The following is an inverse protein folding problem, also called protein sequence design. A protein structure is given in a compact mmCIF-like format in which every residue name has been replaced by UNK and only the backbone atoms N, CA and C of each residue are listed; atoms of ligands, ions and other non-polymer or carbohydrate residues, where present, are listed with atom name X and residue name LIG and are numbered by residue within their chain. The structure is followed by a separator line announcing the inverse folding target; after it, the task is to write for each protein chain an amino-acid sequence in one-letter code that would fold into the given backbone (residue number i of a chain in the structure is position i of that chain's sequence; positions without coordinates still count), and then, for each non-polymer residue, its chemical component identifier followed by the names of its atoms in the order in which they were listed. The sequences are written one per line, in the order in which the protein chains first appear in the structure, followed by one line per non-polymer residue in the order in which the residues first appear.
data_IF_693783400176
#
_entry.id   IF_693783400176
#
_cell.length_a   1.000
_cell.length_b   1.000
_cell.length_c   1.000
_cell.angle_alpha   90.00
_cell.angle_beta   90.00
_cell.angle_gamma   90.00
#
_symmetry.space_group_name_H-M   'P 1'
#
loop_
_entity.id
_entity.type
_entity.pdbx_description
1 polymer ?
#
# COMPACT_ATOMS: atom_id res chain seq x y z
N UNK A 1 -24.81 -17.53 -4.85
CA UNK A 1 -23.39 -17.54 -5.03
C UNK A 1 -22.92 -16.76 -4.73
N UNK A 2 -23.39 -15.04 -4.91
CA UNK A 2 -22.33 -14.34 -4.04
C UNK A 2 -22.84 -13.89 -2.67
N UNK A 3 -23.91 -14.38 -2.24
CA UNK A 3 -24.17 -13.97 -0.67
C UNK A 3 -23.37 -14.80 -0.38
N UNK A 4 -23.61 -16.52 -0.68
CA UNK A 4 -23.04 -17.42 0.40
C UNK A 4 -21.34 -17.26 0.22
N UNK A 5 -21.05 -16.59 -0.74
CA UNK A 5 -19.14 -16.20 -0.42
C UNK A 5 -19.40 -15.21 1.12
N UNK A 6 -19.94 -14.46 0.14
CA UNK A 6 -19.92 -13.20 1.44
C UNK A 6 -19.98 -13.80 3.38
N UNK A 7 -21.19 -14.25 3.26
CA UNK A 7 -21.22 -14.84 4.66
C UNK A 7 -20.31 -15.95 4.73
N UNK A 8 -19.43 -16.16 4.19
CA UNK A 8 -18.19 -17.23 4.46
C UNK A 8 -17.13 -16.46 4.28
N UNK A 9 -17.30 -15.05 4.40
CA UNK A 9 -15.84 -14.33 4.00
C UNK A 9 -14.86 -14.67 3.20
N UNK A 10 -15.32 -14.56 1.84
CA UNK A 10 -14.85 -15.05 0.58
C UNK A 10 -15.02 -13.73 -0.77
N UNK A 11 -13.54 -12.82 -0.73
CA UNK A 11 -13.70 -12.12 -2.07
C UNK A 11 -13.72 -13.16 -2.99
N UNK A 12 -13.69 -12.71 -4.44
CA UNK A 12 -13.88 -13.68 -5.39
C UNK A 12 -13.49 -12.36 -6.44
N UNK A 13 -12.57 -12.74 -7.24
CA UNK A 13 -12.18 -11.82 -8.63
C UNK A 13 -11.95 -12.91 -9.65
N UNK A 14 -13.20 -12.60 -10.47
CA UNK A 14 -13.66 -13.52 -11.47
C UNK A 14 -13.44 -15.20 -11.04
N UNK A 15 -12.81 -15.73 -11.64
CA UNK A 15 -12.71 -17.89 -10.85
C UNK A 15 -11.57 -17.62 -9.62
N UNK A 16 -10.88 -16.52 -9.45
CA UNK A 16 -10.11 -16.62 -7.65
C UNK A 16 -10.83 -16.36 -6.70
N UNK A 17 -10.71 -16.64 -5.99
CA UNK A 17 -11.24 -16.57 -4.44
C UNK A 17 -9.95 -16.28 -3.66
N UNK A 18 -10.57 -15.12 -2.87
CA UNK A 18 -9.29 -14.58 -1.66
C UNK A 18 -10.44 -14.54 -0.03
N UNK A 19 -9.75 -15.41 0.53
CA UNK A 19 -10.26 -15.71 1.87
C UNK A 19 -10.24 -14.22 2.79
N UNK A 20 -11.01 -13.89 3.24
CA UNK A 20 -11.01 -12.25 4.67
C UNK A 20 -9.64 -12.36 5.55
N UNK A 21 -9.65 -13.59 5.45
CA UNK A 21 -7.83 -13.77 6.43
C UNK A 21 -6.41 -13.28 5.74
N UNK A 22 -6.59 -13.06 4.40
CA UNK A 22 -5.28 -12.59 3.87
C UNK A 22 -5.55 -11.08 4.11
N UNK A 23 -6.25 -10.63 4.16
CA UNK A 23 -6.39 -8.49 4.29
C UNK A 23 -6.10 -8.73 5.66
N UNK A 24 -6.50 -9.10 6.82
CA UNK A 24 -6.02 -9.20 8.38
C UNK A 24 -4.10 -9.13 8.15
N UNK A 25 -4.18 -10.00 7.27
CA UNK A 25 -2.28 -10.62 7.20
C UNK A 25 -1.41 -9.29 7.08
N UNK A 26 -2.67 -9.06 5.77
CA UNK A 26 -2.27 -7.59 5.24
C UNK A 26 -2.10 -6.68 5.78
N UNK A 27 -3.34 -6.01 6.70
CA UNK A 27 -3.69 -4.98 7.58
C UNK A 27 -2.11 -5.23 8.70
N UNK A 28 -1.52 -6.19 9.36
CA UNK A 28 -0.38 -6.60 10.19
C UNK A 28 0.50 -6.12 9.04
N UNK A 29 0.88 -6.51 8.50
CA UNK A 29 1.91 -6.00 7.27
C UNK A 29 2.10 -4.49 6.94
N UNK A 30 1.07 -3.81 7.20
CA UNK A 30 0.87 -2.47 6.30
C UNK A 30 0.89 -1.72 7.12
N UNK A 31 0.23 -2.06 8.70
CA UNK A 31 0.49 -1.12 9.64
C UNK A 31 1.39 -0.21 10.31
N UNK A 32 2.68 -1.18 10.55
CA UNK A 32 3.79 -0.44 10.71
C UNK A 32 4.74 0.08 9.96
N UNK A 33 4.87 -0.05 8.46
CA UNK A 33 4.67 0.60 7.50
C UNK A 33 4.22 1.59 7.63
N UNK A 34 2.86 1.61 7.60
CA UNK A 34 2.68 3.33 7.40
C UNK A 34 2.82 4.25 8.28
N UNK A 35 3.52 3.54 10.41
CA UNK A 35 3.87 3.77 11.26
C UNK A 35 5.04 4.41 11.21
N UNK A 36 6.17 3.73 10.15
CA UNK A 36 7.69 4.23 10.39
C UNK A 36 7.53 5.33 9.20
N UNK A 37 6.80 5.17 8.15
CA UNK A 37 6.41 6.60 6.99
C UNK A 37 6.00 7.50 7.83
N UNK A 38 4.63 7.88 8.02
CA UNK A 38 4.38 8.65 9.22
C UNK A 38 5.17 9.68 10.28
N UNK A 39 6.38 8.27 11.20
CA UNK A 39 7.19 8.99 12.07
C UNK A 39 8.24 10.15 10.92
N UNK A 40 8.67 9.11 9.96
CA UNK A 40 9.89 10.14 8.66
C UNK A 40 9.34 11.32 8.12
N UNK A 41 8.07 11.30 8.32
CA UNK A 41 7.20 12.67 7.73
C UNK A 41 7.13 13.96 8.47
N UNK A 42 6.53 13.23 9.80
CA UNK A 42 6.50 14.22 10.90
C UNK A 42 7.91 14.92 11.26
N UNK A 43 9.30 13.82 11.21
CA UNK A 43 10.70 14.50 11.66
C UNK A 43 11.18 15.20 10.66
N UNK A 44 10.81 14.81 9.13
CA UNK A 44 11.61 15.59 8.17
C UNK A 44 10.62 16.60 7.73
N UNK A 45 9.24 17.09 7.65
CA UNK A 45 8.24 17.51 6.71
C UNK A 45 7.94 17.23 5.40
N UNK A 46 8.83 16.08 4.70
CA UNK A 46 8.44 15.89 3.81
C UNK A 46 7.38 15.21 3.62
N UNK A 47 6.53 15.58 3.24
CA UNK A 47 5.42 14.65 2.81
C UNK A 47 5.69 13.44 1.08
N UNK A 48 5.20 11.98 1.57
CA UNK A 48 5.41 10.87 1.00
C UNK A 48 4.72 10.84 0.06
N UNK A 49 5.33 9.72 -1.03
CA UNK A 49 4.59 10.05 -2.52
C UNK A 49 3.55 8.64 -2.28
N UNK A 50 3.27 7.83 -3.18
CA UNK A 50 2.82 6.10 -3.88
C UNK A 50 3.87 5.28 -4.06
N UNK A 51 4.77 5.84 -5.16
CA UNK A 51 6.03 5.58 -5.31
C UNK A 51 6.62 5.32 -4.11
N UNK A 52 7.20 6.29 -3.16
CA UNK A 52 7.83 6.02 -2.41
C UNK A 52 7.28 4.92 -1.11
N UNK A 53 6.04 5.14 -1.19
CA UNK A 53 5.40 4.09 0.14
C UNK A 53 5.32 2.32 -0.89
N UNK A 54 5.04 2.45 -2.23
CA UNK A 54 5.43 1.43 -2.56
C UNK A 54 6.68 0.65 -2.72
N UNK A 55 7.91 1.28 -2.58
CA UNK A 55 9.27 0.92 -3.03
C UNK A 55 9.53 0.46 -0.92
N UNK A 56 8.99 0.79 0.13
CA UNK A 56 9.03 1.01 1.13
C UNK A 56 8.31 -0.57 1.46
N UNK A 57 7.33 -0.74 0.77
CA UNK A 57 6.36 -1.86 0.78
C UNK A 57 7.42 -3.14 0.26
N UNK A 58 8.42 -2.91 -1.06
CA UNK A 58 8.99 -3.96 -1.69
C UNK A 58 10.22 -4.29 -0.90
N UNK A 59 11.14 -3.03 -0.08
CA UNK A 59 12.08 -3.31 0.90
C UNK A 59 11.83 -4.27 2.20
N UNK A 60 10.38 -3.94 2.45
CA UNK A 60 9.93 -4.92 3.62
C UNK A 60 9.38 -5.96 3.62
N UNK A 61 9.13 -6.34 2.54
CA UNK A 61 8.39 -7.81 2.10
C UNK A 61 9.31 -8.65 2.43
N UNK A 62 10.39 -8.84 1.98
CA UNK A 62 12.03 -9.59 1.96
C UNK A 62 11.52 -10.93 1.08
N UNK A 63 11.11 -11.35 -0.02
CA UNK A 63 10.06 -12.42 -0.36
C UNK A 63 10.52 -12.05 -1.77
N UNK A 64 11.18 -12.82 -2.72
CA UNK A 64 12.09 -13.07 -3.94
C UNK A 64 10.59 -13.24 -4.76
N UNK A 65 9.27 -13.58 -4.04
CA UNK A 65 8.59 -14.29 -5.36
C UNK A 65 7.52 -12.71 -5.31
N UNK A 66 7.92 -11.90 -4.63
CA UNK A 66 7.06 -10.47 -4.71
C UNK A 66 7.54 -9.47 -6.05
N UNK A 67 7.09 -9.30 -6.48
CA UNK A 67 7.37 -8.04 -8.21
C UNK A 67 8.41 -6.74 -6.98
N UNK A 68 7.05 -6.23 -6.40
CA UNK A 68 7.90 -5.08 -5.48
C UNK A 68 9.21 -5.23 -4.96
N UNK A 69 9.44 -6.73 -4.76
CA UNK A 69 10.51 -6.52 -4.46
C UNK A 69 12.03 -6.72 -5.08
N UNK A 70 11.73 -7.24 -6.35
CA UNK A 70 12.52 -7.28 -7.50
C UNK A 70 12.60 -5.19 -7.96
N UNK A 71 11.56 -4.83 -8.01
CA UNK A 71 11.62 -3.24 -8.21
C UNK A 71 12.46 -2.93 -7.52
N UNK A 72 11.84 -2.55 -6.24
CA UNK A 72 13.03 -2.32 -4.96
C UNK A 72 14.73 -2.55 -5.35
N UNK A 73 15.03 -4.15 -5.45
CA UNK A 73 16.26 -3.95 -5.97
C UNK A 73 17.08 -3.93 -6.89
N UNK A 74 16.56 -3.42 -8.29
CA UNK A 74 16.52 -3.12 -9.54
C UNK A 74 16.68 -1.78 -9.36
N UNK A 75 16.03 -0.79 -8.60
CA UNK A 75 15.96 0.76 -8.53
C UNK A 75 15.11 0.76 -9.57
N UNK A 76 13.66 0.27 -9.74
CA UNK A 76 13.34 0.44 -11.07
C UNK A 76 11.31 0.92 -9.70
N UNK A 77 10.81 2.35 -9.90
CA UNK A 77 10.23 2.91 -9.68
C UNK A 77 9.17 2.12 -10.32
N UNK A 78 7.45 2.64 -9.08
CA UNK A 78 6.49 1.92 -9.21
C UNK A 78 5.50 2.92 -9.46
N UNK A 79 4.62 3.59 -10.23
CA UNK A 79 3.85 4.90 -10.01
C UNK A 79 2.49 4.12 -9.78
N UNK A 80 1.67 4.35 -9.23
CA UNK A 80 -0.13 4.12 -8.83
C UNK A 80 -0.57 5.79 -8.65
N UNK A 81 -1.25 6.48 -9.23
CA UNK A 81 -2.05 7.49 -8.53
C UNK A 81 -3.19 7.03 -7.96
N UNK A 82 -3.94 6.45 -8.26
CA UNK A 82 -5.08 5.69 -7.63
C UNK A 82 -4.43 4.76 -6.65
N UNK A 83 -3.30 5.19 -6.08
CA UNK A 83 -3.08 3.89 -4.59
C UNK A 83 -4.34 3.98 -3.42
N UNK A 84 -5.33 4.56 -3.33
CA UNK A 84 -6.52 4.49 -2.54
C UNK A 84 -7.51 3.58 -2.61
N UNK A 85 -7.13 3.31 -4.10
CA UNK A 85 -8.32 2.02 -4.59
C UNK A 85 -8.27 0.98 -4.71
N UNK A 86 -8.27 0.71 -3.00
CA UNK A 86 -8.26 -1.00 -2.96
C UNK A 86 -7.96 -1.04 -1.60
N UNK A 87 -7.97 -2.59 -0.92
CA UNK A 87 -7.63 -2.71 0.10
C UNK A 87 -7.06 -1.91 1.03
N UNK A 88 -5.41 -1.23 0.13
CA UNK A 88 -4.43 -0.80 0.53
C UNK A 88 -5.03 0.83 1.29
N UNK A 89 -6.26 0.90 0.35
CA UNK A 89 -6.77 2.48 0.45
C UNK A 89 -7.81 2.07 2.17
N UNK A 90 -8.56 0.73 2.00
CA UNK A 90 -8.79 0.43 3.79
C UNK A 90 -7.66 0.76 4.67
N UNK A 91 -6.58 -0.19 4.54
CA UNK A 91 -5.91 0.62 5.69
C UNK A 91 -5.45 2.05 5.81
N UNK A 92 -5.24 2.61 4.90
CA UNK A 92 -4.74 3.73 4.82
C UNK A 92 -6.30 4.86 5.42
N UNK A 93 -6.74 4.91 5.01
CA UNK A 93 -8.39 5.46 5.92
C UNK A 93 -8.37 4.95 7.17
N UNK A 94 -8.31 3.65 8.14
CA UNK A 94 -8.25 3.23 9.20
C UNK A 94 -6.64 4.35 10.16
N UNK A 95 -5.84 3.88 9.04
CA UNK A 95 -4.55 4.82 9.92
C UNK A 95 -4.90 5.69 10.25
N UNK A 96 -5.07 6.44 8.69
CA UNK A 96 -5.54 8.49 9.14
C UNK A 96 -6.86 8.88 9.68
N UNK A 97 -7.51 8.19 10.21
CA UNK A 97 -8.33 7.96 11.47
C UNK A 97 -8.01 8.65 12.53
N UNK A 98 -6.81 7.67 12.43
CA UNK A 98 -5.94 7.75 14.30
C UNK A 98 -5.07 8.66 14.11
N UNK A 99 -4.82 9.09 12.84
CA UNK A 99 -3.42 10.30 12.72
C UNK A 99 -4.01 11.27 11.09
N UNK A 100 -4.71 12.22 11.93
CA UNK A 100 -5.37 12.78 10.55
C UNK A 100 -4.01 13.91 9.63
N UNK A 101 -3.38 13.95 10.22
CA UNK A 101 -1.64 14.58 9.71
C UNK A 101 -1.39 13.60 8.45
N UNK A 102 -1.67 12.56 8.87
CA UNK A 102 -1.05 11.69 7.91
C UNK A 102 -1.10 11.94 6.10
N UNK A 103 -0.31 12.24 5.26
CA UNK A 103 -0.16 12.63 3.91
C UNK A 103 0.06 11.62 2.85
N UNK A 104 -0.22 11.75 1.63
CA UNK A 104 0.40 10.94 0.39
C UNK A 104 0.18 12.05 -0.69
N UNK A 105 1.61 12.75 -1.39
CA UNK A 105 1.13 13.82 -2.74
C UNK A 105 1.50 12.78 -3.60
N UNK A 106 -0.03 12.80 -4.65
CA UNK A 106 -0.14 12.18 -5.90
C UNK A 106 0.95 13.02 -6.90
N UNK A 107 0.84 14.12 -6.62
CA UNK A 107 1.34 15.83 -7.39
C UNK A 107 2.88 14.89 -7.75
N UNK A 108 3.82 15.03 -6.47
CA UNK A 108 4.72 15.06 -6.56
C UNK A 108 5.44 13.69 -7.43
N UNK A 109 4.48 12.70 -7.35
CA UNK A 109 4.91 11.60 -7.98
C UNK A 109 4.45 11.70 -9.86
N UNK A 110 3.58 12.24 -9.93
CA UNK A 110 3.79 13.42 -11.25
C UNK A 110 4.91 13.38 -11.92
N UNK A 111 5.48 14.54 -11.20
CA UNK A 111 6.90 15.22 -11.57
C UNK A 111 7.98 14.79 -11.86
N UNK A 112 8.02 13.04 -10.86
CA UNK A 112 8.96 12.26 -11.14
C UNK A 112 8.84 10.93 -12.10
N UNK A 113 7.89 10.84 -12.49
CA UNK A 113 7.23 10.11 -13.77
C UNK A 113 7.68 10.86 -14.88
N UNK A 114 7.02 11.96 -15.25
CA UNK A 114 7.50 12.63 -16.37
C UNK A 114 8.84 13.03 -16.60
N UNK A 115 9.59 13.12 -15.58
CA UNK A 115 11.23 13.54 -15.70
C UNK A 115 11.81 11.80 -15.56
N UNK A 116 11.12 11.08 -15.41
CA UNK A 116 12.35 9.71 -15.34
C UNK A 116 12.66 9.11 -16.80
#
# INVERSE_FOLDING_TARGET
MGKELREKGINRIGNVFVPNSRYCRFEEFILPILSELFEEQKKTGKIITPSQLIWKLGEKIGNEESIYYWCCKNKIPVFCPAITDGSLGDMIYFFKFKNPEFKLDVSDDIVEMNNY
#
